data_IF_414664089142
#
_entry.id   IF_414664089142
#
_cell.length_a   1.000
_cell.length_b   1.000
_cell.length_c   1.000
_cell.angle_alpha   90.00
_cell.angle_beta   90.00
_cell.angle_gamma   90.00
#
_symmetry.space_group_name_H-M   'P 1'
#
loop_
_entity.id
_entity.type
_entity.pdbx_description
1 polymer ?
#
# COMPACT_ATOMS: atom_id res chain seq x y z
N UNK A 1 -8.76 -3.23 -11.74
CA UNK A 1 -9.87 -2.13 -11.82
C UNK A 1 -11.06 -3.09 -12.92
N UNK A 2 -11.09 -3.95 -13.37
CA UNK A 2 -12.49 -4.50 -13.92
C UNK A 2 -13.34 -5.10 -13.10
N UNK A 3 -12.79 -5.59 -12.14
CA UNK A 3 -13.91 -5.72 -10.88
C UNK A 3 -14.84 -5.01 -10.00
N UNK A 4 -14.67 -3.87 -10.26
CA UNK A 4 -15.30 -2.68 -10.14
C UNK A 4 -16.60 -1.93 -11.08
N UNK A 5 -16.10 -2.38 -12.38
CA UNK A 5 -17.25 -2.41 -13.59
C UNK A 5 -18.93 -2.65 -13.09
N UNK A 6 -19.70 -2.46 -13.18
CA UNK A 6 -21.10 -2.88 -12.94
C UNK A 6 -21.32 -2.81 -14.16
N UNK A 7 -21.56 -1.35 -15.10
CA UNK A 7 -21.90 -1.47 -16.68
C UNK A 7 -20.38 -0.87 -17.61
N UNK A 8 -20.63 -1.58 -18.39
CA UNK A 8 -19.29 -0.73 -18.98
C UNK A 8 -19.59 0.53 -19.74
N UNK A 9 -18.77 1.51 -19.65
CA UNK A 9 -19.31 2.80 -20.13
C UNK A 9 -19.88 3.85 -19.47
N UNK A 10 -20.82 3.17 -18.55
CA UNK A 10 -21.89 3.87 -17.78
C UNK A 10 -22.03 4.06 -15.91
N UNK A 11 -21.29 2.25 -15.73
CA UNK A 11 -21.57 2.54 -14.42
C UNK A 11 -20.46 1.65 -13.40
N UNK A 12 -19.68 2.36 -12.55
CA UNK A 12 -18.25 2.21 -11.75
C UNK A 12 -18.06 2.17 -10.83
N UNK A 13 -17.80 1.37 -9.93
CA UNK A 13 -17.41 1.68 -8.37
C UNK A 13 -16.69 2.50 -7.98
N UNK A 14 -16.29 3.66 -7.39
CA UNK A 14 -15.52 3.91 -6.97
C UNK A 14 -15.26 3.79 -5.42
N UNK A 15 -13.76 3.12 -5.73
CA UNK A 15 -12.93 3.37 -4.12
C UNK A 15 -11.93 4.49 -3.51
N UNK A 16 -12.33 4.64 -2.10
CA UNK A 16 -11.45 5.97 -1.71
C UNK A 16 -11.41 5.40 -0.35
N UNK A 17 -9.85 5.44 -0.24
CA UNK A 17 -9.04 5.24 1.02
C UNK A 17 -9.05 6.72 1.92
N UNK A 18 -9.21 6.62 2.87
CA UNK A 18 -8.68 8.29 3.41
C UNK A 18 -8.13 7.79 4.93
N UNK A 19 -6.69 7.99 5.11
CA UNK A 19 -5.79 7.57 5.75
C UNK A 19 -5.81 8.96 7.12
N UNK A 20 -5.66 8.59 8.21
CA UNK A 20 -5.27 9.86 9.42
C UNK A 20 -4.34 9.39 10.01
N UNK A 21 -3.31 10.16 9.97
CA UNK A 21 -1.80 9.93 10.81
C UNK A 21 -2.55 10.46 12.72
N UNK A 22 -2.63 9.63 13.41
CA UNK A 22 -2.77 10.08 14.69
C UNK A 22 -1.80 10.42 15.74
N UNK A 23 -0.73 9.46 15.63
CA UNK A 23 0.56 9.72 16.26
C UNK A 23 1.54 9.47 15.63
N UNK A 24 2.32 10.08 15.18
CA UNK A 24 3.70 10.39 14.76
C UNK A 24 5.24 10.16 14.96
N UNK A 25 5.07 8.21 16.03
CA UNK A 25 6.56 7.45 16.23
C UNK A 25 7.45 7.36 15.22
N UNK A 26 7.47 7.79 14.09
CA UNK A 26 8.46 7.24 12.52
C UNK A 26 7.82 6.33 11.78
N UNK A 27 8.34 6.65 10.29
CA UNK A 27 7.82 5.95 9.66
C UNK A 27 6.43 6.12 8.76
N UNK A 28 5.84 7.22 8.97
CA UNK A 28 4.41 7.10 8.44
C UNK A 28 4.10 6.49 7.18
N UNK A 29 4.89 5.87 6.43
CA UNK A 29 4.85 5.73 4.72
C UNK A 29 4.69 4.46 4.96
N UNK A 30 5.90 3.17 5.52
CA UNK A 30 5.47 2.25 6.16
C UNK A 30 4.16 1.72 6.82
N UNK A 31 3.61 2.64 7.94
CA UNK A 31 2.52 2.73 8.73
C UNK A 31 1.13 2.70 7.31
N UNK A 32 1.21 4.13 6.72
CA UNK A 32 0.27 4.05 5.99
C UNK A 32 0.22 3.32 4.95
N UNK A 33 0.80 2.52 4.25
CA UNK A 33 0.79 1.08 3.25
C UNK A 33 0.17 0.56 4.24
N UNK A 34 0.65 -0.05 4.87
CA UNK A 34 -0.04 -1.49 5.75
C UNK A 34 -1.40 -0.95 5.86
N UNK A 35 -1.60 0.10 6.75
CA UNK A 35 -3.20 0.84 6.77
C UNK A 35 -3.67 0.03 5.52
N UNK A 36 -3.49 1.18 4.97
CA UNK A 36 -4.56 1.09 3.32
C UNK A 36 -4.56 -0.24 2.94
N UNK A 37 -3.27 -1.41 2.95
CA UNK A 37 -3.75 -2.75 2.55
C UNK A 37 -4.91 -2.70 3.25
N UNK A 38 -4.30 -3.04 4.61
CA UNK A 38 -5.49 -3.86 5.70
C UNK A 38 -7.02 -2.97 5.65
N UNK A 39 -7.18 -1.78 5.07
CA UNK A 39 -8.26 -1.59 4.66
C UNK A 39 -9.43 -1.96 3.75
N UNK A 40 -8.19 -1.92 2.34
CA UNK A 40 -8.89 -2.44 1.08
C UNK A 40 -8.99 -3.97 1.36
N UNK A 41 -8.46 -4.79 2.17
CA UNK A 41 -8.58 -6.39 2.44
C UNK A 41 -9.73 -6.61 3.64
N UNK A 42 -10.02 -5.87 4.35
CA UNK A 42 -11.47 -5.62 5.27
C UNK A 42 -13.13 -4.60 4.91
N UNK A 43 -12.02 -4.35 3.57
CA UNK A 43 -13.65 -3.64 2.94
C UNK A 43 -14.62 -4.58 2.09
N UNK A 44 -15.49 -4.54 2.20
CA UNK A 44 -17.11 -5.15 1.52
C UNK A 44 -17.67 -4.00 1.00
N UNK A 45 -18.14 -4.19 -0.19
CA UNK A 45 -18.59 -3.15 -1.13
C UNK A 45 -20.19 -4.34 -1.20
N UNK A 46 -21.13 -2.52 -1.34
CA UNK A 46 -22.27 -3.91 -1.65
C UNK A 46 -22.03 -4.01 -2.90
N UNK A 47 -23.59 -5.75 -3.01
CA UNK A 47 -24.04 -5.66 -3.98
C UNK A 47 -24.86 -5.15 -4.80
N UNK A 48 -24.88 -5.41 -6.16
CA UNK A 48 -25.47 -4.48 -6.78
C UNK A 48 -25.90 -5.43 -8.16
N UNK A 49 -27.28 -5.65 -8.98
CA UNK A 49 -27.40 -6.42 -9.88
C UNK A 49 -27.84 -5.03 -11.08
N UNK A 50 -27.68 -5.93 -12.36
CA UNK A 50 -28.32 -4.94 -13.46
C UNK A 50 -29.91 -5.38 -13.81
N UNK A 51 -30.29 -4.42 -14.45
CA UNK A 51 -31.68 -5.16 -14.50
C UNK A 51 -32.80 -4.43 -15.22
N UNK A 52 -34.12 -4.06 -15.38
CA UNK A 52 -35.10 -3.31 -16.27
C UNK A 52 -35.53 -3.93 -17.54
N UNK A 53 -36.51 -3.33 -17.80
CA UNK A 53 -37.01 -3.54 -19.30
C UNK A 53 -35.75 -3.30 -20.02
N UNK A 54 -34.42 -2.74 -19.84
CA UNK A 54 -33.44 -2.58 -21.12
C UNK A 54 -32.32 -2.99 -20.73
N UNK A 55 -32.19 -3.40 -19.55
CA UNK A 55 -31.38 -4.20 -18.90
C UNK A 55 -30.01 -3.04 -18.37
N UNK A 56 -29.98 -2.17 -17.96
CA UNK A 56 -30.01 -1.23 -17.86
C UNK A 56 -30.15 -0.49 -16.63
N UNK A 57 -30.42 -0.50 -15.32
CA UNK A 57 -30.96 -0.30 -13.95
C UNK A 57 -30.04 -1.08 -13.29
N UNK A 58 -29.60 0.04 -12.78
CA UNK A 58 -28.60 -0.77 -11.22
C UNK A 58 -29.11 -0.42 -10.45
N UNK A 59 -29.62 -1.71 -9.44
CA UNK A 59 -29.83 -1.68 -8.20
C UNK A 59 -28.63 -1.81 -7.11
N UNK A 60 -28.58 -1.09 -6.23
CA UNK A 60 -27.23 -1.64 -5.20
C UNK A 60 -28.57 -2.02 -4.15
N UNK A 61 -27.53 -3.07 -3.18
CA UNK A 61 -28.57 -3.78 -2.51
C UNK A 61 -28.25 -3.41 -1.17
N UNK A 62 -29.01 -2.86 0.01
CA UNK A 62 -28.90 -3.18 1.21
C UNK A 62 -27.93 -4.52 1.91
N UNK A 63 -26.96 -4.13 2.61
CA UNK A 63 -26.10 -5.28 3.12
C UNK A 63 -26.79 -6.13 4.10
N UNK A 64 -28.58 -5.83 4.60
CA UNK A 64 -29.50 -6.42 5.11
C UNK A 64 -29.99 -7.44 4.31
N UNK A 65 -29.81 -7.56 2.94
CA UNK A 65 -30.68 -7.78 2.37
C UNK A 65 -29.87 -8.85 1.65
N UNK A 66 -28.48 -8.48 0.91
CA UNK A 66 -27.34 -9.40 0.44
C UNK A 66 -26.33 -9.28 0.94
N UNK A 67 -25.66 -10.31 1.36
CA UNK A 67 -24.15 -10.28 1.28
C UNK A 67 -22.89 -9.30 0.54
N UNK A 68 -22.55 -8.23 1.04
CA UNK A 68 -21.84 -7.93 0.36
C UNK A 68 -20.76 -8.31 -0.42
N UNK A 69 -19.63 -7.75 -1.28
CA UNK A 69 -18.91 -8.42 -1.43
C UNK A 69 -17.48 -7.96 -1.67
N UNK A 70 -15.98 -8.67 -1.02
CA UNK A 70 -15.47 -8.30 -0.64
C UNK A 70 -14.34 -7.86 -2.31
N UNK A 71 -14.19 -7.15 -1.80
CA UNK A 71 -12.80 -6.26 -3.08
C UNK A 71 -11.49 -7.42 -3.77
N UNK A 72 -11.73 -7.69 -4.82
CA UNK A 72 -10.70 -8.62 -5.28
C UNK A 72 -9.30 -7.86 -5.68
N UNK A 73 -8.61 -8.40 -4.87
CA UNK A 73 -6.81 -7.82 -4.10
C UNK A 73 -5.87 -8.93 -4.92
N UNK A 74 -5.30 -8.53 -5.80
CA UNK A 74 -4.13 -9.59 -6.94
C UNK A 74 -2.73 -9.76 -5.95
N UNK A 75 -2.44 -8.35 -5.32
CA UNK A 75 -1.08 -8.45 -4.55
C UNK A 75 -1.41 -7.54 -4.06
N UNK A 76 -0.44 -7.25 -2.42
CA UNK A 76 0.08 -6.76 -1.37
C UNK A 76 0.90 -6.33 -0.89
N UNK A 77 1.40 -5.15 -2.05
CA UNK A 77 2.87 -4.13 -1.80
C UNK A 77 3.04 -3.62 -0.89
N UNK A 78 4.19 -4.29 0.44
CA UNK A 78 4.46 -3.88 1.29
C UNK A 78 5.29 -2.94 1.06
N UNK A 79 5.45 -1.82 1.85
CA UNK A 79 6.35 -0.55 1.76
C UNK A 79 7.50 -0.49 2.87
N UNK A 80 9.11 -0.75 2.84
CA UNK A 80 9.69 -1.17 3.38
C UNK A 80 10.72 0.35 3.57
N UNK A 81 11.12 1.09 4.34
CA UNK A 81 11.69 1.94 4.68
C UNK A 81 13.35 1.60 5.56
N UNK A 82 14.53 2.52 4.75
CA UNK A 82 15.53 2.13 5.15
C UNK A 82 15.95 3.96 5.34
N UNK A 83 16.64 4.03 6.54
CA UNK A 83 17.12 5.49 6.89
C UNK A 83 18.87 5.26 7.09
N UNK A 84 19.74 6.53 6.45
CA UNK A 84 20.88 6.45 6.75
C UNK A 84 21.45 7.70 6.83
N UNK A 85 22.58 6.62 7.84
CA UNK A 85 23.51 7.80 8.68
C UNK A 85 24.23 7.59 8.41
N UNK A 86 25.41 8.77 8.42
CA UNK A 86 27.01 8.87 8.52
C UNK A 86 27.41 8.91 7.18
N UNK A 87 27.05 9.32 6.11
CA UNK A 87 27.36 9.42 4.15
C UNK A 87 27.17 8.03 4.03
N UNK A 88 25.74 7.05 4.34
CA UNK A 88 25.60 5.79 3.92
C UNK A 88 26.35 4.81 5.06
N UNK A 89 27.19 5.14 5.76
CA UNK A 89 27.77 4.03 6.42
C UNK A 89 26.90 3.36 7.61
N UNK A 90 25.71 3.53 7.90
CA UNK A 90 24.88 3.20 8.45
C UNK A 90 23.66 2.89 8.01
N UNK A 91 22.75 1.66 7.87
CA UNK A 91 21.44 1.90 7.41
C UNK A 91 20.80 1.21 8.54
N UNK A 92 19.27 1.84 9.13
CA UNK A 92 18.02 1.11 9.94
C UNK A 92 17.18 0.75 8.89
N UNK A 93 16.42 0.06 9.25
CA UNK A 93 15.23 -0.19 8.96
C UNK A 93 14.04 0.28 9.73
N UNK A 94 12.77 0.63 9.10
CA UNK A 94 12.02 1.59 10.25
C UNK A 94 12.37 2.58 11.42
N UNK A 95 12.90 3.56 10.62
CA UNK A 95 13.30 4.90 11.27
C UNK A 95 12.57 5.61 12.69
N UNK A 96 12.38 5.51 13.94
CA UNK A 96 12.47 5.98 14.76
C UNK A 96 11.91 7.52 14.72
N UNK A 97 10.63 8.50 15.00
CA UNK A 97 10.40 10.07 14.99
C UNK A 97 12.34 10.48 15.31
N UNK A 98 12.73 10.25 16.24
CA UNK A 98 14.12 10.77 16.80
C UNK A 98 15.22 10.07 15.14
N UNK A 99 15.04 8.98 15.06
CA UNK A 99 16.01 8.48 13.71
C UNK A 99 16.02 9.63 12.48
N UNK A 100 14.82 9.61 12.64
CA UNK A 100 14.12 10.45 11.10
C UNK A 100 14.28 11.49 11.02
N UNK A 101 14.90 12.22 12.81
CA UNK A 101 14.96 13.68 12.66
C UNK A 101 16.51 13.83 12.21
N UNK A 102 17.31 12.96 12.66
CA UNK A 102 19.04 13.19 12.33
C UNK A 102 19.50 12.28 11.33
N UNK A 103 18.42 11.54 10.37
CA UNK A 103 19.20 10.86 8.99
C UNK A 103 19.23 11.84 8.17
N UNK A 104 20.58 11.65 7.25
CA UNK A 104 20.93 12.23 5.97
C UNK A 104 20.21 11.90 4.76
N UNK A 105 19.75 10.73 4.44
CA UNK A 105 18.52 10.33 3.50
C UNK A 105 17.71 9.16 4.00
N UNK A 106 16.54 8.76 3.55
CA UNK A 106 15.87 7.59 3.49
C UNK A 106 15.59 6.96 2.30
N UNK A 107 15.47 5.94 1.72
CA UNK A 107 15.07 5.18 0.72
C UNK A 107 13.64 4.24 1.04
N UNK A 108 12.56 4.26 0.72
CA UNK A 108 11.12 3.48 0.78
C UNK A 108 11.59 2.44 -0.80
N UNK A 109 11.33 1.49 -0.11
CA UNK A 109 11.30 0.14 -1.10
C UNK A 109 9.66 -0.79 -0.99
N UNK A 110 9.35 -0.31 -2.21
CA UNK A 110 7.36 -1.05 -2.06
C UNK A 110 7.84 -2.89 -2.92
N UNK A 111 7.35 -4.00 -2.13
CA UNK A 111 7.73 -4.96 -2.34
C UNK A 111 6.84 -5.79 -2.26
N UNK A 112 5.86 -6.79 -3.53
CA UNK A 112 5.00 -8.05 -3.30
C UNK A 112 4.96 -9.33 -2.76
N UNK A 113 4.53 -10.06 -2.45
CA UNK A 113 4.69 -11.16 -2.37
C UNK A 113 5.45 -12.83 -2.87
N UNK A 114 6.03 -12.22 -4.09
CA UNK A 114 6.64 -12.36 -4.88
C UNK A 114 8.10 -12.32 -4.61
N UNK A 115 8.35 -11.39 -4.49
CA UNK A 115 9.68 -10.32 -4.11
C UNK A 115 9.75 -9.63 -5.18
N UNK A 116 9.31 -9.32 -6.24
CA UNK A 116 9.25 -8.30 -6.90
C UNK A 116 9.21 -6.79 -6.26
N UNK A 117 9.90 -5.82 -6.73
CA UNK A 117 10.21 -4.12 -6.25
C UNK A 117 9.41 -3.59 -7.43
N UNK A 118 7.63 -3.10 -6.75
CA UNK A 118 6.96 -2.46 -7.19
C UNK A 118 7.44 -1.43 -7.05
N UNK A 119 7.95 -0.60 -6.94
CA UNK A 119 8.84 0.75 -6.68
C UNK A 119 9.52 1.09 -5.58
N UNK A 120 10.61 2.24 -6.15
CA UNK A 120 11.65 3.11 -5.22
C UNK A 120 11.42 3.91 -4.53
N UNK A 121 11.18 4.40 -3.56
CA UNK A 121 11.66 5.75 -3.63
C UNK A 121 12.32 6.38 -3.27
N UNK A 122 13.80 7.32 -3.38
CA UNK A 122 15.08 7.35 -3.07
C UNK A 122 14.67 9.30 -2.42
N UNK A 123 14.73 9.24 -0.92
CA UNK A 123 14.93 10.72 -0.60
C UNK A 123 15.37 11.69 0.19
N UNK A 124 16.05 12.57 -0.29
CA UNK A 124 16.92 13.73 0.47
C UNK A 124 18.76 12.47 -0.34
N UNK A 125 19.26 13.12 0.95
CA UNK A 125 20.49 12.90 0.87
C UNK A 125 21.69 12.99 0.09
N UNK A 126 22.78 12.49 0.05
CA UNK A 126 23.99 12.14 -1.21
C UNK A 126 23.67 10.95 -1.86
N UNK A 127 25.21 10.79 -2.61
CA UNK A 127 24.60 9.83 -3.33
C UNK A 127 24.92 8.42 -2.52
N UNK A 128 24.36 7.29 -2.49
CA UNK A 128 24.64 5.99 -1.98
C UNK A 128 25.16 5.33 -2.77
N UNK A 129 26.48 4.61 -2.58
CA UNK A 129 27.19 3.50 -3.36
C UNK A 129 25.56 2.34 -4.00
N UNK A 130 25.31 2.04 -5.01
CA UNK A 130 24.81 1.17 -5.48
C UNK A 130 25.00 -0.35 -5.02
N UNK A 131 25.55 -0.60 -4.60
CA UNK A 131 25.73 -1.90 -3.38
C UNK A 131 25.32 -1.84 -2.39
N UNK A 132 24.85 -0.51 -1.87
CA UNK A 132 23.89 -0.90 -0.13
C UNK A 132 22.94 -0.92 -0.80
N UNK A 133 22.11 -0.15 -1.75
CA UNK A 133 21.20 -0.05 -2.75
C UNK A 133 20.37 -1.30 -2.69
N UNK A 134 21.19 -2.22 -3.56
CA UNK A 134 21.10 -3.51 -3.75
C UNK A 134 20.79 -4.50 -2.78
N UNK A 135 21.72 -3.66 -1.38
CA UNK A 135 21.29 -4.78 -0.35
C UNK A 135 20.48 -4.37 0.33
N UNK A 136 19.50 -3.33 0.64
CA UNK A 136 18.75 -2.78 1.31
C UNK A 136 17.21 -3.26 0.57
N UNK A 137 17.55 -3.36 -1.29
CA UNK A 137 16.24 -4.19 -1.94
C UNK A 137 16.13 -5.68 -1.92
N UNK A 138 17.45 -6.19 -1.62
CA UNK A 138 17.60 -7.71 -1.12
C UNK A 138 16.98 -8.12 0.48
N UNK A 139 17.25 -6.97 1.07
CA UNK A 139 16.26 -7.06 3.01
C UNK A 139 14.88 -6.99 2.92
N UNK A 140 14.58 -5.62 1.54
CA UNK A 140 12.78 -5.69 1.38
C UNK A 140 12.65 -6.80 1.02
N UNK A 141 12.92 -7.23 -0.08
CA UNK A 141 12.38 -8.47 -0.80
C UNK A 141 12.01 -10.21 0.10
N UNK A 142 13.12 -9.97 1.27
CA UNK A 142 13.14 -10.79 2.01
C UNK A 142 12.08 -10.86 3.05
N UNK A 143 12.02 -9.20 3.83
CA UNK A 143 10.94 -9.01 4.98
C UNK A 143 10.12 -8.64 4.90
N UNK A 144 9.79 -8.12 3.86
CA UNK A 144 8.32 -7.51 3.45
C UNK A 144 7.29 -8.41 4.35
N UNK A 145 7.03 -9.41 4.64
CA UNK A 145 5.83 -10.20 5.61
C UNK A 145 6.34 -10.73 6.45
N UNK A 146 7.53 -10.80 7.61
CA UNK A 146 8.04 -11.46 8.32
C UNK A 146 7.39 -10.67 9.75
N UNK A 147 6.72 -9.88 9.89
CA UNK A 147 6.33 -9.12 10.65
C UNK A 147 4.63 -8.49 10.97
N UNK A 148 3.88 -9.27 10.38
CA UNK A 148 2.68 -9.56 10.09
C UNK A 148 2.18 -10.20 11.06
#
# INVERSE_FOLDING_TARGET
MEFLCVFAGKHVWSVRVDLHILDNGGNPIDAANITALAALSTFWRPECTVGGDNGQQVTVHDPEVRDPLPLTIHHMPIAVTFAYFGEGNIVVLDPTYKEEAVMGERMTAIVNSNGDVCAIQKAGGEGLMSSVTMQCLRIASRHGFIEL
#
